data_IF_591106481953
#
_entry.id   IF_591106481953
#
_cell.length_a   1.000
_cell.length_b   1.000
_cell.length_c   1.000
_cell.angle_alpha   90.00
_cell.angle_beta   90.00
_cell.angle_gamma   90.00
#
_symmetry.space_group_name_H-M   'P 1'
#
loop_
_entity.id
_entity.type
_entity.pdbx_description
1 polymer ?
#
# COMPACT_ATOMS: atom_id res chain seq x y z
N UNK A 1 -15.15 -25.96 -3.43
CA UNK A 1 -15.31 -24.46 -4.55
C UNK A 1 -15.89 -23.36 -4.27
N UNK A 2 -15.02 -22.09 -4.05
CA UNK A 2 -15.31 -20.77 -3.61
C UNK A 2 -16.22 -20.18 -5.12
N UNK A 3 -17.65 -19.93 -5.08
CA UNK A 3 -18.38 -19.25 -5.45
C UNK A 3 -18.06 -17.75 -5.63
N UNK A 4 -16.91 -16.85 -6.39
CA UNK A 4 -17.02 -15.72 -6.36
C UNK A 4 -18.45 -14.66 -6.54
N UNK A 5 -18.78 -14.46 -5.22
CA UNK A 5 -19.62 -13.21 -4.78
C UNK A 5 -19.70 -12.05 -5.89
N UNK A 6 -20.67 -12.31 -7.18
CA UNK A 6 -21.41 -11.46 -8.30
C UNK A 6 -21.80 -9.94 -7.70
N UNK A 7 -21.19 -9.19 -7.63
CA UNK A 7 -21.68 -7.90 -6.71
C UNK A 7 -22.10 -7.36 -8.33
N UNK A 8 -23.72 -7.38 -8.48
CA UNK A 8 -24.38 -6.86 -9.26
C UNK A 8 -25.48 -5.82 -8.68
N UNK A 9 -25.40 -5.04 -7.91
CA UNK A 9 -25.37 -4.14 -7.18
C UNK A 9 -25.27 -2.61 -7.81
N UNK A 10 -26.22 -1.95 -9.06
CA UNK A 10 -26.38 -0.94 -9.50
C UNK A 10 -25.92 0.52 -8.17
N UNK A 11 -25.00 1.28 -8.92
CA UNK A 11 -24.76 2.44 -7.96
C UNK A 11 -25.65 3.41 -7.72
N UNK A 12 -25.79 3.67 -6.06
CA UNK A 12 -27.18 4.55 -5.55
C UNK A 12 -27.48 5.97 -6.39
N UNK A 13 -26.68 6.32 -6.77
CA UNK A 13 -26.21 7.75 -7.80
C UNK A 13 -26.88 7.98 -9.42
N UNK A 14 -26.99 6.52 -10.05
CA UNK A 14 -27.28 6.50 -11.34
C UNK A 14 -29.31 6.12 -11.10
N UNK A 15 -30.02 6.42 -11.77
CA UNK A 15 -31.41 6.18 -11.88
C UNK A 15 -31.72 4.65 -12.74
N UNK A 16 -32.82 4.33 -12.57
CA UNK A 16 -32.94 3.25 -12.62
C UNK A 16 -33.21 2.75 -14.19
N UNK A 17 -33.65 3.61 -14.86
CA UNK A 17 -34.04 4.18 -15.94
C UNK A 17 -32.64 4.35 -17.11
N UNK A 18 -31.70 5.16 -16.21
CA UNK A 18 -30.50 5.45 -17.06
C UNK A 18 -29.75 4.42 -17.34
N UNK A 19 -30.16 3.33 -16.09
CA UNK A 19 -29.08 2.00 -15.79
C UNK A 19 -29.44 1.05 -16.87
N UNK A 20 -31.01 0.61 -16.87
CA UNK A 20 -31.45 -0.28 -18.06
C UNK A 20 -31.59 0.17 -19.48
N UNK A 21 -30.96 1.41 -19.68
CA UNK A 21 -31.03 1.92 -20.87
C UNK A 21 -29.57 1.90 -21.63
N UNK A 22 -28.73 1.25 -21.13
CA UNK A 22 -27.38 0.83 -21.32
C UNK A 22 -27.28 -0.60 -21.86
N UNK A 23 -27.55 -0.50 -23.31
CA UNK A 23 -27.39 -1.72 -24.28
C UNK A 23 -25.72 -2.21 -24.06
N UNK A 24 -25.74 -3.46 -23.19
CA UNK A 24 -24.51 -3.78 -22.73
C UNK A 24 -24.22 -5.26 -23.41
N UNK A 25 -23.98 -5.54 -25.03
CA UNK A 25 -23.61 -5.94 -25.67
C UNK A 25 -23.06 -7.66 -25.21
N UNK A 26 -23.21 -8.89 -25.56
CA UNK A 26 -22.36 -9.74 -25.15
C UNK A 26 -21.15 -9.46 -25.29
N UNK A 27 -19.81 -10.07 -25.10
CA UNK A 27 -19.07 -9.78 -25.05
C UNK A 27 -18.50 -11.31 -26.40
N UNK A 28 -18.14 -11.35 -27.26
CA UNK A 28 -18.03 -11.41 -28.26
C UNK A 28 -16.64 -12.20 -28.66
N UNK A 29 -16.98 -13.76 -28.94
CA UNK A 29 -15.63 -14.55 -29.14
C UNK A 29 -14.51 -14.26 -29.83
N UNK A 30 -14.77 -13.23 -30.88
CA UNK A 30 -13.77 -12.16 -31.68
C UNK A 30 -13.49 -11.09 -30.96
N UNK A 31 -14.02 -10.64 -29.89
CA UNK A 31 -13.58 -9.46 -29.19
C UNK A 31 -12.64 -9.82 -28.42
N UNK A 32 -13.32 -11.06 -27.73
CA UNK A 32 -12.44 -11.43 -26.57
C UNK A 32 -10.85 -12.10 -27.19
N UNK A 33 -11.15 -12.59 -28.64
CA UNK A 33 -9.43 -13.03 -28.75
C UNK A 33 -9.10 -11.82 -29.12
N UNK A 34 -9.29 -10.60 -29.43
CA UNK A 34 -8.41 -9.42 -29.75
C UNK A 34 -7.93 -8.86 -28.62
N UNK A 35 -8.41 -9.25 -27.20
CA UNK A 35 -7.87 -8.59 -25.81
C UNK A 35 -6.72 -8.78 -25.77
N UNK A 36 -5.34 -8.13 -25.10
CA UNK A 36 -4.30 -8.41 -24.99
C UNK A 36 -4.26 -7.85 -23.34
N UNK A 37 -3.20 -8.36 -22.59
CA UNK A 37 -2.77 -7.99 -21.09
C UNK A 37 -2.40 -6.77 -21.87
N UNK A 38 -3.33 -5.76 -20.42
CA UNK A 38 -2.61 -4.29 -20.39
C UNK A 38 -1.27 -4.32 -20.15
N UNK A 39 -0.30 -4.90 -20.04
CA UNK A 39 0.70 -4.99 -19.98
C UNK A 39 1.78 -4.91 -20.76
N UNK A 40 1.26 -5.10 -22.07
CA UNK A 40 1.73 -5.43 -23.30
C UNK A 40 0.86 -4.40 -24.02
N UNK A 41 0.11 -4.02 -23.88
CA UNK A 41 -1.34 -3.04 -24.86
C UNK A 41 -0.69 -1.84 -24.11
N UNK A 42 -0.90 -1.30 -22.84
CA UNK A 42 -0.92 0.03 -22.66
C UNK A 42 0.38 -0.22 -21.33
N UNK A 43 1.92 -0.54 -21.20
CA UNK A 43 2.31 -0.41 -20.34
C UNK A 43 2.41 0.90 -19.15
N UNK A 44 2.05 1.79 -19.84
CA UNK A 44 1.89 3.18 -18.57
C UNK A 44 0.75 3.59 -17.84
N UNK A 45 -0.27 2.43 -17.63
CA UNK A 45 -1.31 2.50 -17.55
C UNK A 45 -1.22 1.68 -15.98
N UNK A 46 -0.18 1.05 -15.83
CA UNK A 46 0.53 -0.07 -14.90
C UNK A 46 1.06 1.06 -14.08
N UNK A 47 0.20 1.52 -13.26
CA UNK A 47 1.02 2.47 -11.74
C UNK A 47 0.96 1.32 -10.60
N UNK A 48 2.64 0.98 -10.70
CA UNK A 48 3.17 0.32 -9.36
C UNK A 48 1.94 0.57 -7.95
N UNK A 49 1.84 0.02 -7.65
CA UNK A 49 0.84 0.13 -6.50
C UNK A 49 1.75 0.33 -5.24
N UNK A 50 1.58 0.95 -3.83
CA UNK A 50 2.01 1.46 -3.23
C UNK A 50 3.20 2.92 -3.12
N UNK A 51 3.65 3.11 -1.95
CA UNK A 51 4.19 4.68 -1.30
C UNK A 51 6.05 3.76 -2.09
N UNK A 52 6.43 5.12 -2.30
CA UNK A 52 7.94 4.88 -3.15
C UNK A 52 8.62 4.35 -2.37
N UNK A 53 9.67 3.24 -2.87
CA UNK A 53 10.92 2.60 -1.34
C UNK A 53 11.68 3.46 -1.18
N UNK A 54 11.41 3.77 -0.12
CA UNK A 54 12.42 4.72 0.72
C UNK A 54 13.92 4.54 0.13
N UNK A 55 14.96 5.41 -0.07
CA UNK A 55 16.25 5.16 -0.44
C UNK A 55 16.83 4.61 1.01
N UNK A 56 16.64 4.42 1.73
CA UNK A 56 17.20 4.53 3.27
C UNK A 56 15.70 3.90 4.01
N UNK A 57 15.66 2.90 4.04
CA UNK A 57 14.88 1.85 4.35
C UNK A 57 15.35 1.55 6.03
N UNK A 58 14.82 1.66 7.41
CA UNK A 58 14.50 1.33 8.55
C UNK A 58 14.47 -0.08 8.64
N UNK A 59 15.70 -0.68 8.98
CA UNK A 59 15.78 -2.15 9.31
C UNK A 59 15.31 -2.56 10.58
N UNK A 60 14.51 -3.74 10.52
CA UNK A 60 13.78 -4.02 11.59
C UNK A 60 14.87 -5.35 12.61
N UNK A 61 15.57 -5.02 13.39
CA UNK A 61 16.15 -5.98 13.97
C UNK A 61 15.48 -6.19 15.63
N UNK A 62 15.66 -7.09 15.87
CA UNK A 62 15.61 -7.88 17.03
C UNK A 62 16.99 -7.19 18.34
N UNK A 63 16.73 -5.64 18.97
CA UNK A 63 17.59 -5.26 20.00
C UNK A 63 17.40 -5.53 21.07
N UNK A 64 18.39 -5.70 22.20
CA UNK A 64 17.81 -5.79 23.27
C UNK A 64 18.02 -4.12 23.66
N UNK A 65 17.55 -3.91 24.66
CA UNK A 65 17.99 -2.72 25.58
C UNK A 65 17.99 -3.17 27.03
N UNK A 66 18.70 -2.10 27.68
CA UNK A 66 18.47 -1.43 29.13
C UNK A 66 16.75 -1.66 29.51
N UNK A 67 16.38 -1.76 30.50
CA UNK A 67 14.82 -1.69 31.39
C UNK A 67 14.91 -0.25 31.35
N UNK A 68 16.10 0.33 32.14
CA UNK A 68 15.67 1.44 33.01
C UNK A 68 15.43 2.77 31.50
N UNK A 69 16.23 2.22 30.32
CA UNK A 69 16.14 3.08 28.80
C UNK A 69 14.60 2.65 28.27
N UNK A 70 14.18 1.13 28.27
CA UNK A 70 12.97 1.20 27.67
C UNK A 70 11.73 2.03 28.70
N UNK A 71 12.04 2.06 29.96
CA UNK A 71 10.56 2.40 30.96
C UNK A 71 11.22 3.93 30.24
N UNK A 72 12.11 4.81 30.31
CA UNK A 72 12.11 6.06 30.38
C UNK A 72 11.37 6.39 28.91
N UNK A 73 11.82 5.61 27.64
CA UNK A 73 11.10 6.11 26.19
C UNK A 73 9.73 5.66 26.39
N UNK A 74 9.45 4.84 27.25
CA UNK A 74 8.12 4.22 26.49
C UNK A 74 7.30 5.15 27.85
N UNK A 75 7.64 6.01 28.45
CA UNK A 75 6.71 6.68 29.34
C UNK A 75 6.77 7.95 28.35
N UNK A 76 7.14 8.61 27.60
CA UNK A 76 7.10 9.43 26.40
C UNK A 76 5.94 9.13 25.84
N UNK A 77 5.28 8.05 26.15
CA UNK A 77 4.02 7.81 24.88
C UNK A 77 4.15 7.56 23.50
N UNK A 78 2.81 7.07 22.73
CA UNK A 78 3.06 6.87 21.36
C UNK A 78 4.28 7.48 20.86
N UNK A 79 4.94 6.76 19.78
CA UNK A 79 5.99 7.58 19.33
C UNK A 79 7.47 7.39 19.71
N UNK A 80 7.64 6.83 21.22
CA UNK A 80 8.81 6.61 22.08
C UNK A 80 10.05 5.67 20.88
N UNK A 81 9.61 5.03 20.23
CA UNK A 81 10.43 3.84 19.17
C UNK A 81 11.21 4.78 18.29
N UNK A 82 10.45 5.79 17.60
CA UNK A 82 10.75 7.04 16.85
C UNK A 82 11.97 7.99 17.84
N UNK A 83 11.68 8.42 18.64
CA UNK A 83 12.61 9.01 20.26
C UNK A 83 13.64 8.55 20.17
N UNK A 84 13.67 7.20 20.47
CA UNK A 84 15.24 6.24 20.68
C UNK A 84 15.96 6.61 19.49
N UNK A 85 15.20 5.70 18.04
CA UNK A 85 16.08 6.47 17.10
C UNK A 85 16.73 7.55 16.32
N UNK A 86 16.01 8.27 16.83
CA UNK A 86 16.56 9.73 17.09
C UNK A 86 17.89 10.22 18.06
N UNK A 87 17.49 9.48 19.14
CA UNK A 87 18.62 9.46 19.50
C UNK A 87 20.03 8.96 19.75
N UNK A 88 19.80 7.61 19.22
CA UNK A 88 20.88 7.03 18.57
C UNK A 88 21.46 7.76 17.41
N UNK A 89 20.72 8.03 16.54
CA UNK A 89 21.05 9.32 15.23
C UNK A 89 21.92 10.33 15.75
N UNK A 90 21.59 10.56 16.70
CA UNK A 90 22.09 12.23 17.73
C UNK A 90 23.94 11.68 17.72
N UNK A 91 23.89 10.29 18.39
CA UNK A 91 25.00 10.14 18.96
C UNK A 91 25.88 9.58 17.60
N UNK A 92 25.48 8.63 16.97
CA UNK A 92 26.42 8.48 15.32
C UNK A 92 26.71 9.80 14.86
N UNK A 93 25.95 10.49 14.51
CA UNK A 93 26.32 11.74 14.11
C UNK A 93 27.41 12.64 14.62
N UNK A 94 27.45 12.37 15.78
CA UNK A 94 28.43 13.23 16.54
C UNK A 94 29.51 12.59 16.89
N UNK A 95 29.36 11.03 17.22
CA UNK A 95 30.55 10.26 17.06
C UNK A 95 31.31 9.70 15.55
N UNK A 96 31.14 10.56 14.75
CA UNK A 96 32.19 10.80 13.56
C UNK A 96 33.08 11.64 13.51
N UNK A 97 33.93 12.12 14.72
CA UNK A 97 34.92 12.41 15.22
C UNK A 97 36.01 11.01 15.40
N UNK A 98 36.32 10.10 14.63
CA UNK A 98 37.26 9.50 14.57
C UNK A 98 37.67 8.68 13.27
#
# INVERSE_FOLDING_TARGET
MAEGRKRTTKPAHISQADWDAVDSPPLSDEFLAKMRPVKEAAPELIRKRGRPKSDAPKEAIKLRLSQDVLAYFRSTGPGWQTRIDETLRKVVKGGKRQ
#
